data_IF_122499559366
#
_entry.id   IF_122499559366
#
_cell.length_a   1.000
_cell.length_b   1.000
_cell.length_c   1.000
_cell.angle_alpha   90.00
_cell.angle_beta   90.00
_cell.angle_gamma   90.00
#
_symmetry.space_group_name_H-M   'P 1'
#
loop_
_entity.id
_entity.type
_entity.pdbx_description
1 polymer ?
#
# COMPACT_ATOMS: atom_id res chain seq x y z
N UNK A 1 51.43 83.26 -79.87
CA UNK A 1 51.15 82.69 -79.07
C UNK A 1 50.14 81.76 -78.99
N UNK A 2 50.56 80.10 -79.40
CA UNK A 2 50.50 78.99 -78.45
C UNK A 2 49.26 78.67 -78.15
N UNK A 3 48.49 77.65 -79.01
CA UNK A 3 47.46 76.83 -78.99
C UNK A 3 47.94 75.56 -78.30
N UNK A 4 49.75 75.76 -78.34
CA UNK A 4 49.89 74.07 -77.71
C UNK A 4 50.16 74.42 -76.14
N UNK A 5 50.41 75.80 -75.57
CA UNK A 5 50.64 75.68 -74.22
C UNK A 5 49.28 75.73 -73.72
N UNK A 6 48.07 76.05 -74.36
CA UNK A 6 46.80 75.53 -73.88
C UNK A 6 46.30 74.12 -73.87
N UNK A 7 46.83 73.77 -75.00
CA UNK A 7 46.77 72.05 -75.21
C UNK A 7 46.75 71.35 -74.07
N UNK A 8 48.69 71.64 -73.39
CA UNK A 8 49.10 70.81 -72.33
C UNK A 8 48.96 71.18 -71.13
N UNK A 9 48.32 72.22 -70.65
CA UNK A 9 47.39 72.96 -69.51
C UNK A 9 46.17 72.10 -69.31
N UNK A 10 45.38 71.58 -70.79
CA UNK A 10 44.40 70.59 -70.64
C UNK A 10 44.42 69.56 -70.24
N UNK A 11 45.56 69.09 -70.66
CA UNK A 11 45.99 67.46 -70.76
C UNK A 11 45.96 67.49 -69.09
N UNK A 12 46.79 68.19 -69.00
CA UNK A 12 48.17 68.26 -67.54
C UNK A 12 46.27 68.62 -66.40
N UNK A 13 45.57 68.67 -66.71
CA UNK A 13 44.52 69.17 -65.71
C UNK A 13 43.59 67.98 -65.65
N UNK A 14 43.11 67.49 -66.73
CA UNK A 14 42.61 65.69 -66.99
C UNK A 14 43.21 64.88 -65.94
N UNK A 15 44.77 64.94 -66.26
CA UNK A 15 45.36 63.83 -65.86
C UNK A 15 45.52 63.89 -64.68
N UNK A 16 45.32 65.10 -63.50
CA UNK A 16 45.38 65.55 -62.36
C UNK A 16 43.20 65.35 -61.57
N UNK A 17 42.62 65.33 -62.35
CA UNK A 17 41.55 65.21 -62.43
C UNK A 17 41.06 63.68 -61.98
N UNK A 18 41.77 63.00 -62.99
CA UNK A 18 41.36 61.29 -63.12
C UNK A 18 42.58 60.61 -62.03
N UNK A 19 43.71 61.16 -61.52
CA UNK A 19 44.18 61.07 -60.57
C UNK A 19 43.62 61.57 -58.79
N UNK A 20 43.27 62.41 -59.00
CA UNK A 20 42.00 62.85 -57.90
C UNK A 20 40.86 61.78 -57.79
N UNK A 21 40.15 61.50 -58.78
CA UNK A 21 39.37 60.51 -58.61
C UNK A 21 39.57 59.23 -58.08
N UNK A 22 40.86 58.76 -58.47
CA UNK A 22 41.23 57.33 -58.21
C UNK A 22 41.83 57.74 -56.75
N UNK A 23 42.48 58.79 -55.93
CA UNK A 23 42.52 58.83 -54.62
C UNK A 23 41.48 58.60 -54.03
N UNK A 24 40.48 59.23 -54.47
CA UNK A 24 39.08 59.37 -53.75
C UNK A 24 38.59 58.01 -53.62
N UNK A 25 38.35 57.27 -54.68
CA UNK A 25 37.90 55.54 -55.02
C UNK A 25 38.67 55.00 -54.10
N UNK A 26 39.59 54.70 -53.92
CA UNK A 26 40.75 54.06 -52.90
C UNK A 26 40.21 54.64 -51.83
N UNK A 27 40.08 56.04 -51.86
CA UNK A 27 40.04 56.60 -49.77
C UNK A 27 38.45 55.84 -49.46
N UNK A 28 37.77 56.06 -50.34
CA UNK A 28 36.17 55.51 -49.97
C UNK A 28 36.13 53.77 -49.06
N UNK A 29 37.02 52.88 -50.48
CA UNK A 29 37.37 51.57 -50.62
C UNK A 29 38.24 51.36 -49.17
N UNK A 30 39.34 52.33 -48.82
CA UNK A 30 39.53 51.72 -47.81
C UNK A 30 38.77 52.38 -46.16
N UNK A 31 38.22 53.09 -46.50
CA UNK A 31 37.14 53.48 -45.52
C UNK A 31 35.94 51.97 -45.09
N UNK A 32 35.39 51.79 -46.30
CA UNK A 32 34.61 50.81 -46.23
C UNK A 32 35.18 49.42 -46.08
N UNK A 33 36.24 49.18 -46.35
CA UNK A 33 37.15 47.69 -45.75
C UNK A 33 37.44 48.00 -43.77
N UNK A 34 37.82 49.12 -43.75
CA UNK A 34 38.08 49.03 -42.01
C UNK A 34 36.87 48.91 -41.44
N UNK A 35 35.77 49.75 -42.04
CA UNK A 35 33.99 49.50 -41.78
C UNK A 35 33.74 48.26 -41.22
N UNK A 36 33.86 47.37 -42.86
CA UNK A 36 33.71 45.93 -42.49
C UNK A 36 34.50 45.20 -41.69
N UNK A 37 35.34 45.04 -41.43
CA UNK A 37 36.42 44.73 -40.63
C UNK A 37 36.12 45.16 -38.89
N UNK A 38 35.61 46.23 -38.35
CA UNK A 38 35.00 46.75 -37.67
C UNK A 38 33.89 46.38 -37.22
N UNK A 39 32.61 45.75 -38.19
CA UNK A 39 31.22 45.05 -37.52
C UNK A 39 31.93 43.90 -37.93
N UNK A 40 32.66 43.23 -38.24
CA UNK A 40 33.13 41.95 -38.34
C UNK A 40 33.54 41.37 -36.93
N UNK A 41 34.53 42.05 -36.20
CA UNK A 41 34.87 42.03 -35.02
C UNK A 41 34.21 42.81 -33.96
N UNK A 42 33.20 43.31 -34.30
CA UNK A 42 31.40 43.63 -32.83
C UNK A 42 30.93 42.25 -33.19
N UNK A 43 30.73 41.68 -34.51
CA UNK A 43 29.79 40.53 -34.71
C UNK A 43 30.51 39.51 -33.88
N UNK A 44 32.13 39.25 -33.98
CA UNK A 44 32.76 38.05 -32.92
C UNK A 44 31.94 38.04 -31.71
N UNK A 45 32.78 39.39 -31.14
CA UNK A 45 32.92 39.90 -29.61
C UNK A 45 31.37 39.41 -29.01
N UNK A 46 29.94 39.64 -29.59
CA UNK A 46 28.83 39.35 -29.45
C UNK A 46 28.47 38.25 -29.20
N UNK A 47 29.19 37.12 -30.33
CA UNK A 47 29.17 35.62 -30.15
C UNK A 47 29.56 35.38 -28.98
N UNK A 48 30.73 35.34 -28.45
CA UNK A 48 31.32 35.41 -27.49
C UNK A 48 30.96 35.40 -26.07
N UNK A 49 30.30 36.77 -25.79
CA UNK A 49 29.64 36.95 -24.55
C UNK A 49 28.32 36.14 -24.58
N UNK A 50 27.47 36.09 -25.56
CA UNK A 50 26.83 34.77 -25.68
C UNK A 50 26.82 33.46 -25.54
N UNK A 51 28.00 33.23 -26.06
CA UNK A 51 28.91 31.65 -25.60
C UNK A 51 29.13 31.61 -23.91
N UNK A 52 29.27 33.13 -23.51
CA UNK A 52 30.01 32.49 -22.09
C UNK A 52 28.86 33.03 -21.31
N UNK A 53 27.48 33.72 -21.53
CA UNK A 53 26.49 33.53 -20.67
C UNK A 53 25.39 32.14 -20.61
N UNK A 54 25.67 31.43 -22.33
CA UNK A 54 24.91 30.46 -21.90
C UNK A 54 25.66 29.17 -21.18
N UNK A 55 27.10 29.01 -20.99
CA UNK A 55 28.24 28.46 -20.51
C UNK A 55 27.97 28.39 -18.97
N UNK A 56 28.40 29.66 -18.28
CA UNK A 56 27.71 30.32 -17.17
C UNK A 56 25.82 29.67 -16.57
N UNK A 57 25.38 29.43 -17.52
CA UNK A 57 23.44 28.92 -17.17
C UNK A 57 23.38 27.40 -17.07
N UNK A 58 24.27 27.09 -18.11
CA UNK A 58 24.70 25.66 -17.70
C UNK A 58 25.05 24.99 -16.74
N UNK A 59 26.17 26.03 -16.10
CA UNK A 59 27.07 25.17 -14.49
C UNK A 59 26.24 25.95 -13.74
N UNK A 60 25.06 26.68 -14.00
CA UNK A 60 24.64 27.40 -12.90
C UNK A 60 25.69 28.44 -11.90
N UNK A 61 26.67 29.26 -12.38
CA UNK A 61 27.53 30.33 -11.68
C UNK A 61 27.63 31.32 -12.66
N UNK A 62 28.27 32.41 -11.87
CA UNK A 62 28.68 33.75 -12.52
C UNK A 62 29.73 33.71 -13.85
N UNK A 63 29.24 34.45 -14.71
CA UNK A 63 30.25 34.50 -16.02
C UNK A 63 31.51 34.83 -15.90
N UNK A 64 32.03 35.20 -14.71
CA UNK A 64 33.15 35.39 -14.66
C UNK A 64 34.13 33.77 -14.17
N UNK A 65 32.94 33.13 -13.59
CA UNK A 65 33.89 31.86 -12.80
C UNK A 65 33.52 30.67 -13.90
N UNK A 66 32.63 30.78 -14.78
CA UNK A 66 31.90 30.16 -15.40
C UNK A 66 32.80 29.27 -16.69
N UNK A 67 34.23 29.70 -17.25
CA UNK A 67 35.32 29.35 -17.78
C UNK A 67 36.09 28.23 -16.85
N UNK A 68 36.70 28.95 -15.80
CA UNK A 68 37.56 27.98 -14.58
C UNK A 68 36.74 26.98 -14.32
N UNK A 69 35.50 27.04 -13.50
CA UNK A 69 34.45 25.94 -13.45
C UNK A 69 34.37 24.82 -14.61
N UNK A 70 34.40 25.38 -16.06
CA UNK A 70 34.03 24.92 -17.29
C UNK A 70 35.29 23.73 -17.22
N UNK A 71 36.85 24.15 -16.93
CA UNK A 71 38.09 23.80 -16.77
C UNK A 71 38.16 22.82 -16.01
N UNK A 72 37.66 22.94 -14.66
CA UNK A 72 37.61 22.30 -13.67
C UNK A 72 36.97 21.23 -13.80
N UNK A 73 35.54 20.98 -14.47
CA UNK A 73 34.61 20.01 -14.91
C UNK A 73 35.07 18.92 -15.83
N UNK A 74 35.83 19.73 -17.09
CA UNK A 74 36.31 18.95 -17.91
C UNK A 74 37.67 18.17 -17.55
N UNK A 75 38.61 18.85 -16.64
CA UNK A 75 39.66 17.97 -15.85
C UNK A 75 39.15 17.09 -14.70
N UNK A 76 37.65 17.20 -14.49
CA UNK A 76 37.83 16.33 -13.35
C UNK A 76 36.70 15.03 -14.17
N UNK A 77 36.06 15.72 -15.23
CA UNK A 77 35.56 14.10 -16.99
C UNK A 77 36.45 13.94 -17.05
N UNK A 78 37.94 14.47 -17.31
CA UNK A 78 39.05 13.66 -17.98
C UNK A 78 39.09 12.47 -16.88
N UNK A 79 39.17 12.49 -15.67
CA UNK A 79 38.70 11.27 -14.68
C UNK A 79 37.47 10.04 -14.66
N UNK A 80 36.66 11.15 -14.88
CA UNK A 80 35.30 10.29 -15.13
C UNK A 80 34.73 9.76 -16.41
N UNK A 81 35.51 8.88 -16.51
CA UNK A 81 35.27 7.79 -17.15
C UNK A 81 34.24 6.81 -16.50
N UNK A 82 34.00 7.05 -15.42
CA UNK A 82 33.11 5.98 -14.52
C UNK A 82 32.23 6.83 -13.94
N UNK A 83 30.96 7.76 -14.62
CA UNK A 83 30.05 8.25 -14.01
C UNK A 83 29.21 7.52 -13.24
N UNK A 84 29.79 7.60 -12.06
CA UNK A 84 28.97 6.94 -11.03
C UNK A 84 27.33 8.04 -10.87
N UNK A 85 26.37 7.73 -10.95
CA UNK A 85 25.17 8.77 -10.38
C UNK A 85 25.10 8.48 -9.08
N UNK A 86 25.29 9.52 -8.39
CA UNK A 86 24.83 9.02 -6.55
C UNK A 86 23.43 9.98 -6.71
N UNK A 87 22.48 8.49 -7.09
CA UNK A 87 20.97 8.76 -6.14
C UNK A 87 21.14 9.04 -4.40
N UNK A 88 20.82 10.34 -4.32
CA UNK A 88 20.97 10.59 -2.95
C UNK A 88 19.71 9.28 -2.05
N UNK A 89 20.03 8.48 -1.13
CA UNK A 89 19.31 7.29 -0.79
C UNK A 89 18.40 7.95 0.87
N UNK A 90 18.20 9.13 0.73
CA UNK A 90 18.14 9.67 1.75
C UNK A 90 16.81 9.43 2.29
N UNK A 91 15.80 8.35 1.58
CA UNK A 91 14.60 8.26 2.15
C UNK A 91 14.17 6.99 1.89
N UNK A 92 14.83 5.80 2.91
CA UNK A 92 13.87 4.69 2.85
C UNK A 92 15.11 3.46 1.85
N UNK A 93 15.73 2.70 2.60
CA UNK A 93 16.84 1.94 1.87
C UNK A 93 17.14 1.77 0.66
N UNK A 94 17.95 1.94 -0.08
CA UNK A 94 18.10 1.63 -1.39
C UNK A 94 18.25 0.46 -1.51
N UNK A 95 17.38 -0.18 -2.79
CA UNK A 95 17.36 -1.44 -3.46
C UNK A 95 18.05 -1.08 -4.49
N UNK A 96 19.23 -0.62 -4.65
CA UNK A 96 19.78 -1.12 -6.02
C UNK A 96 19.80 -2.59 -6.53
N UNK A 97 18.80 -2.43 -8.07
CA UNK A 97 19.09 -3.36 -8.52
C UNK A 97 20.00 -3.15 -10.26
N UNK A 98 21.26 -4.27 -10.18
CA UNK A 98 21.82 -4.40 -11.12
C UNK A 98 21.31 -5.28 -11.81
N UNK A 99 21.86 -4.04 -13.17
CA UNK A 99 20.97 -4.79 -14.54
C UNK A 99 22.19 -4.72 -15.40
N UNK A 100 22.75 -6.34 -15.88
CA UNK A 100 23.73 -6.54 -17.16
C UNK A 100 23.60 -5.73 -18.48
N UNK A 101 23.74 -4.90 -18.95
CA UNK A 101 23.43 -4.55 -20.24
C UNK A 101 24.07 -5.43 -21.53
N UNK A 102 24.04 -5.97 -22.25
CA UNK A 102 24.55 -6.27 -23.62
C UNK A 102 24.85 -5.62 -24.51
N UNK A 103 25.73 -5.07 -25.41
CA UNK A 103 25.58 -4.17 -26.34
C UNK A 103 26.29 -4.84 -27.76
N UNK A 104 25.55 -4.43 -28.84
CA UNK A 104 26.31 -5.09 -30.19
C UNK A 104 27.66 -4.02 -30.27
N UNK A 105 28.12 -4.21 -31.69
CA UNK A 105 29.39 -3.50 -31.88
C UNK A 105 28.92 -2.06 -32.33
N UNK A 106 27.54 -1.66 -32.83
CA UNK A 106 26.95 -0.43 -33.09
C UNK A 106 26.43 0.14 -31.87
N UNK A 107 26.90 -0.08 -30.77
CA UNK A 107 26.79 0.72 -29.08
C UNK A 107 24.94 0.54 -28.74
N UNK A 108 24.02 -0.39 -29.90
CA UNK A 108 22.54 -0.60 -29.50
C UNK A 108 22.64 -1.68 -28.81
N UNK A 109 21.34 -1.79 -27.35
CA UNK A 109 21.40 -2.48 -26.30
C UNK A 109 20.72 -3.79 -27.00
N UNK A 110 21.43 -5.34 -26.65
CA UNK A 110 20.69 -6.39 -27.48
C UNK A 110 19.79 -7.36 -26.20
N UNK A 111 20.79 -6.77 -24.72
CA UNK A 111 20.16 -7.85 -23.67
C UNK A 111 20.19 -6.68 -22.93
N UNK A 112 19.28 -7.46 -22.04
CA UNK A 112 18.99 -6.55 -20.12
C UNK A 112 18.86 -7.72 -19.33
N UNK A 113 19.77 -8.02 -18.49
CA UNK A 113 19.92 -9.46 -17.43
C UNK A 113 19.35 -8.35 -15.85
N UNK A 114 18.63 -8.65 -15.50
CA UNK A 114 18.02 -8.06 -13.90
C UNK A 114 17.76 -9.30 -13.22
N UNK A 115 18.90 -10.02 -12.86
CA UNK A 115 19.14 -10.79 -12.01
C UNK A 115 18.23 -11.09 -10.39
N UNK A 116 18.71 -9.71 -10.21
CA UNK A 116 17.88 -9.32 -8.82
C UNK A 116 16.30 -9.31 -8.94
N UNK A 117 16.09 -9.25 -10.08
CA UNK A 117 14.38 -9.45 -10.42
C UNK A 117 13.86 -10.67 -10.26
N UNK A 118 15.00 -11.77 -11.07
CA UNK A 118 14.32 -13.06 -11.18
C UNK A 118 14.58 -13.45 -10.13
N UNK A 119 15.42 -13.68 -9.00
CA UNK A 119 15.59 -13.96 -7.59
C UNK A 119 14.00 -13.30 -7.00
N UNK A 120 14.24 -12.26 -7.16
CA UNK A 120 12.78 -11.48 -6.19
C UNK A 120 11.42 -12.22 -6.50
N UNK A 121 11.58 -12.21 -7.55
CA UNK A 121 10.56 -13.05 -8.21
C UNK A 121 9.94 -14.63 -7.58
N UNK A 122 11.10 -15.31 -7.85
CA UNK A 122 11.00 -16.37 -7.27
C UNK A 122 10.64 -16.60 -5.62
N UNK A 123 11.50 -15.93 -5.11
CA UNK A 123 10.97 -15.56 -3.63
C UNK A 123 10.11 -15.85 -3.06
N UNK A 124 9.16 -14.54 -4.13
CA UNK A 124 7.87 -14.20 -3.79
C UNK A 124 6.92 -15.17 -4.26
N UNK A 125 7.36 -16.37 -5.38
CA UNK A 125 6.36 -17.57 -5.75
C UNK A 125 6.61 -18.84 -4.73
N UNK A 126 7.51 -18.71 -3.81
CA UNK A 126 8.08 -19.70 -2.63
C UNK A 126 7.10 -18.92 -1.78
N UNK A 127 6.95 -17.84 -1.14
CA UNK A 127 6.28 -17.45 -0.66
C UNK A 127 5.07 -17.84 -0.35
N UNK A 128 4.47 -17.37 -1.88
CA UNK A 128 2.79 -17.50 -2.22
C UNK A 128 2.70 -19.13 -1.83
N UNK A 129 3.50 -20.19 -2.20
CA UNK A 129 3.16 -21.39 -2.63
C UNK A 129 2.91 -21.64 -0.88
N UNK A 130 4.32 -21.35 0.16
CA UNK A 130 4.16 -21.60 1.45
C UNK A 130 3.01 -20.96 2.28
N UNK A 131 2.25 -20.12 1.86
CA UNK A 131 0.85 -19.41 1.87
C UNK A 131 -0.16 -19.72 1.70
N UNK A 132 -0.01 -20.76 0.48
CA UNK A 132 -1.11 -21.70 -0.16
C UNK A 132 -1.09 -23.54 0.91
N UNK A 133 0.04 -23.72 1.03
CA UNK A 133 0.34 -24.88 2.17
C UNK A 133 -0.59 -24.51 3.18
N UNK A 134 -0.16 -23.17 3.94
CA UNK A 134 -1.07 -23.08 4.97
C UNK A 134 -2.30 -22.55 5.53
N UNK A 135 -2.64 -22.08 4.50
CA UNK A 135 -4.29 -21.75 3.91
C UNK A 135 -4.84 -23.45 4.09
N UNK A 136 -4.55 -23.93 3.48
CA UNK A 136 -4.69 -25.54 2.99
C UNK A 136 -4.89 -26.19 4.54
N UNK A 137 -4.01 -26.48 5.08
CA UNK A 137 -4.19 -27.01 6.40
C UNK A 137 -4.54 -26.04 7.70
N UNK A 138 -4.94 -24.93 7.86
CA UNK A 138 -6.23 -24.35 8.07
C UNK A 138 -7.46 -24.51 7.82
N UNK A 139 -7.67 -24.97 6.35
CA UNK A 139 -8.77 -25.03 5.85
C UNK A 139 -9.63 -26.46 6.35
N UNK A 140 -8.55 -27.04 6.34
CA UNK A 140 -8.50 -28.77 7.31
C UNK A 140 -8.87 -28.68 8.48
N UNK A 141 -8.22 -28.16 9.21
CA UNK A 141 -8.30 -27.86 10.72
C UNK A 141 -9.81 -26.97 10.87
N UNK A 142 -10.17 -26.52 10.30
CA UNK A 142 -11.56 -25.33 10.24
C UNK A 142 -12.58 -26.43 10.06
N UNK A 143 -12.23 -27.89 8.82
CA UNK A 143 -13.58 -28.81 8.77
C UNK A 143 -13.85 -29.46 10.00
N UNK A 144 -12.43 -30.10 10.80
CA UNK A 144 -12.21 -31.26 12.16
C UNK A 144 -13.10 -30.42 12.75
N UNK A 145 -12.99 -29.39 12.94
CA UNK A 145 -13.36 -28.58 14.55
C UNK A 145 -15.27 -28.37 13.55
N UNK A 146 -15.28 -27.97 12.53
CA UNK A 146 -16.94 -28.19 12.33
C UNK A 146 -17.28 -29.00 12.58
N UNK A 147 -17.27 -30.35 12.15
CA UNK A 147 -17.54 -31.66 12.11
C UNK A 147 -17.95 -32.41 14.06
N UNK A 148 -16.87 -31.66 14.74
CA UNK A 148 -16.41 -31.81 16.45
C UNK A 148 -17.82 -31.22 16.83
N UNK A 149 -17.59 -29.86 16.53
CA UNK A 149 -18.82 -29.38 16.76
C UNK A 149 -20.22 -29.60 16.46
N UNK A 150 -20.47 -29.99 14.63
CA UNK A 150 -21.70 -30.75 15.21
C UNK A 150 -22.11 -31.85 15.61
N UNK A 151 -20.99 -32.85 15.91
CA UNK A 151 -21.21 -34.26 16.75
C UNK A 151 -21.63 -33.65 18.12
N UNK A 152 -20.71 -32.85 18.96
CA UNK A 152 -21.41 -32.30 20.02
C UNK A 152 -22.89 -31.80 20.22
N UNK A 153 -23.44 -30.93 19.32
CA UNK A 153 -24.86 -30.67 18.93
C UNK A 153 -25.59 -31.91 18.93
N UNK A 154 -25.48 -32.88 17.98
CA UNK A 154 -26.03 -34.33 18.09
C UNK A 154 -26.23 -34.60 19.28
N UNK A 155 -24.86 -35.39 19.97
CA UNK A 155 -24.76 -35.62 21.28
C UNK A 155 -25.95 -34.68 22.22
N UNK A 156 -25.98 -33.35 22.48
CA UNK A 156 -26.56 -32.13 23.33
C UNK A 156 -28.08 -32.76 22.89
N UNK A 157 -28.67 -32.54 21.46
CA UNK A 157 -29.96 -33.19 21.36
C UNK A 157 -30.26 -34.32 22.09
N UNK A 158 -29.70 -35.90 21.84
CA UNK A 158 -29.83 -36.59 22.43
C UNK A 158 -29.90 -36.65 23.88
N UNK A 159 -29.16 -36.13 24.39
CA UNK A 159 -29.22 -36.08 25.87
C UNK A 159 -30.72 -35.05 26.40
N UNK A 160 -30.90 -33.77 25.52
CA UNK A 160 -31.99 -33.36 25.61
C UNK A 160 -33.41 -33.87 25.79
N UNK A 161 -33.62 -34.89 24.43
CA UNK A 161 -34.54 -36.00 24.04
C UNK A 161 -34.81 -36.95 25.88
N UNK A 162 -33.75 -37.43 25.79
CA UNK A 162 -33.27 -38.47 27.45
C UNK A 162 -33.89 -37.68 28.65
N UNK A 163 -33.28 -36.23 28.31
CA UNK A 163 -34.19 -35.53 30.05
C UNK A 163 -35.15 -35.15 29.75
N UNK A 164 -36.25 -35.03 28.81
CA UNK A 164 -37.27 -34.64 28.75
C UNK A 164 -38.49 -35.83 28.93
N UNK A 165 -37.87 -37.44 28.33
CA UNK A 165 -38.60 -38.18 28.61
C UNK A 165 -38.34 -38.56 30.04
N UNK A 166 -36.99 -38.81 30.81
CA UNK A 166 -37.04 -39.05 32.62
C UNK A 166 -38.06 -37.84 32.98
N UNK A 167 -38.74 -36.69 32.81
CA UNK A 167 -38.90 -35.32 33.00
C UNK A 167 -41.11 -36.02 33.36
N UNK A 168 -40.57 -36.20 32.22
CA UNK A 168 -42.66 -37.00 31.99
C UNK A 168 -42.60 -38.03 32.86
N UNK A 169 -41.25 -38.94 32.51
CA UNK A 169 -41.86 -40.40 33.95
C UNK A 169 -41.73 -40.24 35.31
N UNK A 170 -41.07 -39.07 35.54
CA UNK A 170 -41.34 -38.59 37.27
C UNK A 170 -42.94 -37.58 37.26
N UNK A 171 -42.98 -37.17 36.19
CA UNK A 171 -44.46 -36.22 36.08
C UNK A 171 -45.31 -37.52 36.38
N UNK A 172 -45.77 -38.68 35.72
CA UNK A 172 -46.05 -39.46 35.54
C UNK A 172 -46.30 -40.29 37.38
N UNK A 173 -45.04 -40.32 37.89
CA UNK A 173 -44.42 -41.31 39.33
C UNK A 173 -45.54 -40.18 40.25
N UNK A 174 -45.13 -39.03 40.15
CA UNK A 174 -45.81 -37.86 40.83
C UNK A 174 -47.44 -37.95 40.71
N UNK A 175 -47.51 -37.96 39.84
CA UNK A 175 -49.64 -37.80 39.91
C UNK A 175 -49.90 -39.50 39.98
N UNK A 176 -49.26 -40.70 40.16
CA UNK A 176 -49.53 -42.19 41.02
C UNK A 176 -49.53 -41.96 42.61
N UNK A 177 -48.19 -41.25 42.92
CA UNK A 177 -47.82 -40.58 44.50
C UNK A 177 -48.81 -40.10 45.23
N UNK A 178 -49.54 -39.17 44.21
CA UNK A 178 -50.86 -38.16 44.80
C UNK A 178 -51.70 -39.30 44.80
N UNK A 179 -52.16 -39.73 43.80
CA UNK A 179 -53.19 -40.94 43.81
C UNK A 179 -53.20 -41.56 44.92
N UNK A 180 -52.20 -42.55 44.99
CA UNK A 180 -52.02 -42.72 46.04
C UNK A 180 -52.09 -42.55 47.55
N UNK A 181 -51.58 -41.29 47.73
CA UNK A 181 -51.97 -40.43 48.94
C UNK A 181 -53.45 -40.05 49.59
N UNK A 182 -54.25 -39.68 48.78
CA UNK A 182 -55.72 -39.72 48.28
C UNK A 182 -56.35 -40.93 48.85
N UNK A 183 -56.45 -42.26 48.19
CA UNK A 183 -56.39 -43.35 48.53
C UNK A 183 -55.92 -43.59 50.45
N UNK A 184 -54.95 -43.70 50.65
CA UNK A 184 -54.81 -43.93 51.63
C UNK A 184 -54.91 -42.86 52.96
N UNK A 185 -55.22 -41.57 52.88
CA UNK A 185 -55.83 -40.52 53.48
C UNK A 185 -57.61 -41.14 53.74
N UNK A 186 -58.19 -41.75 51.98
CA UNK A 186 -59.63 -42.43 52.08
C UNK A 186 -59.42 -43.31 53.46
N UNK A 187 -59.38 -44.40 53.41
CA UNK A 187 -58.74 -45.40 53.97
C UNK A 187 -58.61 -45.50 55.41
N UNK A 188 -57.55 -44.20 55.73
CA UNK A 188 -57.41 -43.80 57.88
C UNK A 188 -58.54 -42.90 58.09
N UNK A 189 -59.36 -42.36 56.87
CA UNK A 189 -61.13 -41.83 57.13
C UNK A 189 -61.86 -42.94 58.08
N UNK A 190 -61.93 -43.84 56.99
CA UNK A 190 -62.88 -44.75 57.27
C UNK A 190 -62.23 -46.01 58.32
N UNK A 191 -61.18 -46.06 59.02
CA UNK A 191 -60.77 -46.46 59.99
C UNK A 191 -60.85 -45.98 61.31
N UNK A 192 -61.26 -44.53 61.06
CA UNK A 192 -61.75 -43.72 62.10
C UNK A 192 -62.67 -44.08 62.34
N UNK A 193 -63.90 -44.19 61.43
CA UNK A 193 -65.03 -44.18 61.76
C UNK A 193 -64.96 -45.45 62.80
N UNK A 194 -65.78 -45.22 64.42
CA UNK A 194 -66.05 -45.48 65.43
C UNK A 194 -66.47 -47.20 64.99
N UNK A 195 -65.24 -48.24 64.81
CA UNK A 195 -65.80 -49.62 64.93
C UNK A 195 -67.02 -50.14 65.76
N UNK A 196 -68.45 -49.45 64.90
CA UNK A 196 -69.65 -49.65 65.74
C UNK A 196 -70.18 -51.42 65.81
N UNK A 197 -69.07 -51.68 66.61
CA UNK A 197 -69.60 -53.15 67.27
C UNK A 197 -71.04 -52.88 67.76
N UNK A 198 -71.82 -53.59 68.06
CA UNK A 198 -73.31 -53.94 68.84
C UNK A 198 -73.16 -53.25 69.82
N UNK A 199 -73.55 -51.91 70.04
CA UNK A 199 -73.90 -51.41 71.77
C UNK A 199 -74.46 -52.39 72.62
N UNK A 200 -74.26 -53.00 73.17
CA UNK A 200 -74.61 -53.72 74.39
C UNK A 200 -75.33 -53.00 75.40
N UNK A 201 -77.10 -52.55 75.43
CA UNK A 201 -77.46 -52.05 76.27
C UNK A 201 -77.52 -52.07 77.92
N UNK A 202 -76.71 -51.54 78.94
CA UNK A 202 -77.33 -51.57 80.04
C UNK A 202 -78.56 -51.21 80.90
N UNK A 203 -79.16 -52.60 80.70
CA UNK A 203 -80.67 -52.31 81.04
C UNK A 203 -81.03 -51.44 82.96
N UNK A 204 -80.95 -50.28 83.10
CA UNK A 204 -81.24 -49.60 83.75
C UNK A 204 -81.90 -50.19 85.53
N UNK A 205 -81.98 -50.02 86.50
CA UNK A 205 -82.20 -50.41 87.74
C UNK A 205 -83.17 -49.83 87.88
N UNK A 206 -84.34 -50.94 87.76
CA UNK A 206 -85.67 -50.10 88.38
C UNK A 206 -86.11 -50.26 89.94
N UNK A 207 -85.87 -49.15 91.25
CA UNK A 207 -86.75 -48.99 92.03
C UNK A 207 -87.63 -49.91 92.81
N UNK A 208 -87.06 -50.00 94.14
CA UNK A 208 -87.50 -50.81 95.61
C UNK A 208 -88.94 -49.98 95.57
N UNK A 209 -89.34 -51.10 95.96
CA UNK A 209 -90.71 -51.02 97.09
C UNK A 209 -90.41 -51.81 98.47
N UNK A 210 -90.70 -50.88 99.62
CA UNK A 210 -91.27 -51.32 100.61
C UNK A 210 -92.43 -52.27 100.79
N UNK A 211 -92.05 -53.14 102.33
CA UNK A 211 -93.00 -53.20 103.04
C UNK A 211 -92.47 -54.31 104.63
N UNK A 212 -92.47 -53.84 105.45
CA UNK A 212 -92.52 -54.27 106.45
C UNK A 212 -93.03 -55.88 106.78
N UNK A 213 -92.42 -57.02 107.46
CA UNK A 213 -93.22 -57.65 108.73
C UNK A 213 -92.91 -59.05 109.00
N UNK A 214 -92.15 -59.18 110.05
CA UNK A 214 -92.56 -60.20 110.93
C UNK A 214 -91.89 -61.79 110.46
N UNK A 215 -90.73 -62.26 111.50
CA UNK A 215 -91.39 -63.22 112.15
C UNK A 215 -90.26 -63.69 112.96
#
# INVERSE_FOLDING_TARGET
>A
MSVFANFKKRHQAEKANKAELERFSQGVAKAGKKLVDTLQNLSEQSKQKTALELLAALLGCDEQDAIAKATELVEQRAQFVEMTIGVDPASGGDKTVTAEVTKDDNGNITDINLQDSADTATIAANDLADSADTVNETAGTLNDAANDAAGSASELSHTAEDVADSANTIAEAAVEASQATADLKEVTAELKKPLAGPQSSPSEKNAKPKSSLNR
#
